data_IF_422829835217
#
_entry.id   IF_422829835217
#
_cell.length_a   1.000
_cell.length_b   1.000
_cell.length_c   1.000
_cell.angle_alpha   90.00
_cell.angle_beta   90.00
_cell.angle_gamma   90.00
#
_symmetry.space_group_name_H-M   'P 1'
#
loop_
_entity.id
_entity.type
_entity.pdbx_description
1 polymer ?
2 polymer ?
3 polymer ?
4 non-polymer ?
5 non-polymer ?
6 water ?
#
loop_
_entity_poly.entity_id
_entity_poly.type
_entity_poly.pdbx_seq_one_letter_code
_entity_poly.pdbx_strand_id
2 'polydeoxyribonucleotide' '(DC)(DT)(DA)(DG)(DC)(DC)(DT)(DT)(DG)(DA)(DC)(DC)' ?
3 'polydeoxyribonucleotide' '(DG)(DG)(DT)(DC)(DA)(DA)(DG)(DG)(DC)(DT)(DA)(DG)' ?
#
# COMPACT_ATOMS: atom_id res chain seq x y z
N UNK A 8 -6.76 10.87 8.31
CA UNK A 8 -5.51 11.49 8.76
C UNK A 8 -4.55 11.62 7.57
N UNK A 9 -3.68 12.61 7.68
CA UNK A 9 -2.87 13.00 6.57
C UNK A 9 -1.68 12.09 6.49
N UNK A 10 -1.60 11.11 7.40
CA UNK A 10 -0.40 10.27 7.50
C UNK A 10 -0.57 8.83 6.97
N UNK A 11 0.31 8.44 6.03
CA UNK A 11 0.43 7.07 5.55
C UNK A 11 0.51 6.07 6.69
N UNK A 12 -0.41 5.09 6.74
CA UNK A 12 -0.36 4.09 7.80
C UNK A 12 0.84 3.16 7.68
N UNK A 13 1.51 3.15 6.53
CA UNK A 13 2.66 2.27 6.36
C UNK A 13 3.92 2.99 6.83
N UNK A 14 4.13 4.23 6.38
CA UNK A 14 5.42 4.90 6.59
C UNK A 14 5.37 6.31 7.20
N UNK A 15 4.17 6.88 7.32
CA UNK A 15 4.01 8.20 7.91
C UNK A 15 4.15 9.35 6.91
N UNK A 16 4.38 9.05 5.65
CA UNK A 16 4.53 10.11 4.65
C UNK A 16 3.12 10.73 4.35
N UNK A 17 3.15 11.85 3.64
CA UNK A 17 1.92 12.54 3.27
C UNK A 17 1.05 11.69 2.38
N UNK A 18 -0.19 11.49 2.81
CA UNK A 18 -1.13 10.67 2.09
C UNK A 18 -1.45 11.36 0.77
N UNK A 19 -1.58 10.64 -0.34
CA UNK A 19 -1.94 11.28 -1.62
C UNK A 19 -3.37 10.97 -2.14
N UNK A 20 -4.09 10.08 -1.46
CA UNK A 20 -5.43 9.65 -1.84
C UNK A 20 -5.71 8.23 -1.31
N UNK A 21 -6.87 7.68 -1.62
CA UNK A 21 -7.12 6.24 -1.47
C UNK A 21 -6.34 5.46 -2.50
N UNK A 22 -5.60 4.48 -2.03
CA UNK A 22 -4.89 3.58 -2.90
C UNK A 22 -5.07 2.17 -2.40
N UNK A 23 -5.72 1.27 -3.15
CA UNK A 23 -5.78 -0.16 -2.77
C UNK A 23 -6.40 -0.44 -1.42
N UNK A 24 -7.47 0.29 -1.13
CA UNK A 24 -8.27 0.05 0.05
C UNK A 24 -8.25 1.12 1.13
N UNK A 25 -7.29 2.06 1.08
CA UNK A 25 -7.18 3.02 2.17
C UNK A 25 -6.26 4.19 1.82
N UNK A 26 -6.23 5.19 2.67
CA UNK A 26 -5.39 6.36 2.44
C UNK A 26 -3.93 6.00 2.56
N UNK A 27 -3.14 6.30 1.53
CA UNK A 27 -1.69 6.05 1.59
C UNK A 27 -0.91 7.13 0.83
N UNK A 28 0.42 7.17 1.03
CA UNK A 28 1.29 8.06 0.27
C UNK A 28 1.44 7.54 -1.16
N UNK A 29 1.91 8.41 -2.01
CA UNK A 29 2.20 8.04 -3.40
C UNK A 29 3.25 6.90 -3.49
N UNK A 30 4.23 6.90 -2.60
CA UNK A 30 5.35 5.95 -2.76
C UNK A 30 4.84 4.54 -2.39
N UNK A 31 3.98 4.45 -1.39
CA UNK A 31 3.54 3.14 -0.90
C UNK A 31 2.53 2.58 -1.89
N UNK A 32 1.82 3.46 -2.60
CA UNK A 32 1.00 3.09 -3.76
C UNK A 32 1.82 2.42 -4.84
N UNK A 33 2.87 3.10 -5.27
CA UNK A 33 3.75 2.58 -6.30
C UNK A 33 4.38 1.26 -5.91
N UNK A 34 4.88 1.21 -4.69
CA UNK A 34 5.55 0.01 -4.21
C UNK A 34 4.64 -1.21 -4.14
N UNK A 35 3.43 -1.03 -3.62
CA UNK A 35 2.44 -2.13 -3.52
C UNK A 35 2.05 -2.61 -4.94
N UNK A 36 1.74 -1.68 -5.82
CA UNK A 36 1.45 -2.03 -7.20
C UNK A 36 2.53 -2.82 -7.94
N UNK A 37 3.79 -2.35 -7.91
CA UNK A 37 4.95 -3.09 -8.43
C UNK A 37 5.11 -4.50 -7.89
N UNK A 38 4.98 -4.62 -6.58
CA UNK A 38 5.12 -5.91 -5.91
C UNK A 38 4.03 -6.85 -6.39
N UNK A 39 2.76 -6.42 -6.31
CA UNK A 39 1.67 -7.32 -6.64
C UNK A 39 1.59 -7.55 -8.16
N UNK A 40 1.88 -6.54 -8.97
CA UNK A 40 1.80 -6.74 -10.39
C UNK A 40 2.72 -7.85 -10.87
N UNK A 41 3.90 -7.91 -10.25
CA UNK A 41 5.01 -8.69 -10.78
C UNK A 41 5.31 -9.86 -9.85
N UNK A 42 4.43 -10.13 -8.91
CA UNK A 42 4.63 -11.22 -7.95
C UNK A 42 6.03 -11.21 -7.35
N UNK A 43 6.54 -10.02 -6.99
CA UNK A 43 7.86 -9.90 -6.36
C UNK A 43 7.86 -10.52 -4.98
N UNK A 44 8.98 -11.16 -4.62
CA UNK A 44 9.13 -11.77 -3.30
C UNK A 44 10.46 -11.30 -2.70
N UNK A 45 10.39 -10.76 -1.50
CA UNK A 45 11.53 -10.08 -0.90
C UNK A 45 12.05 -10.92 0.25
N UNK A 46 13.22 -10.57 0.77
CA UNK A 46 13.81 -11.23 1.92
C UNK A 46 14.21 -10.22 2.98
N UNK A 47 13.68 -10.37 4.19
CA UNK A 47 14.20 -9.63 5.31
C UNK A 47 15.46 -10.27 5.79
N UNK A 48 16.45 -9.44 6.11
CA UNK A 48 17.80 -9.92 6.42
C UNK A 48 18.08 -9.80 7.90
N UNK A 49 17.26 -9.01 8.57
CA UNK A 49 17.28 -8.94 10.01
C UNK A 49 16.21 -9.94 10.51
N UNK A 50 15.22 -9.52 11.30
CA UNK A 50 14.29 -10.45 11.97
C UNK A 50 12.82 -10.32 11.60
N UNK A 51 12.52 -9.84 10.40
CA UNK A 51 11.13 -9.71 9.94
C UNK A 51 10.26 -8.78 10.80
N UNK A 52 10.85 -7.80 11.47
CA UNK A 52 10.04 -6.73 12.04
C UNK A 52 10.81 -5.39 12.07
N UNK A 53 11.39 -5.07 10.91
CA UNK A 53 12.04 -3.79 10.73
C UNK A 53 11.04 -2.62 10.91
N UNK A 54 11.50 -1.51 11.48
CA UNK A 54 10.68 -0.32 11.58
C UNK A 54 10.57 0.33 10.18
N UNK A 55 9.35 0.70 9.82
CA UNK A 55 9.11 1.35 8.54
C UNK A 55 8.73 2.77 8.85
N UNK A 56 9.49 3.68 8.28
CA UNK A 56 9.19 5.11 8.37
C UNK A 56 9.65 5.79 7.07
N UNK A 57 9.43 7.09 6.95
CA UNK A 57 9.67 7.78 5.71
C UNK A 57 11.10 7.57 5.27
N UNK A 58 12.03 7.48 6.23
CA UNK A 58 13.47 7.42 5.87
C UNK A 58 14.07 6.01 5.90
N UNK A 59 13.30 4.99 6.28
CA UNK A 59 13.78 3.58 6.31
C UNK A 59 13.02 2.64 5.36
N UNK A 60 11.99 3.15 4.71
CA UNK A 60 11.08 2.31 3.94
C UNK A 60 11.78 1.64 2.77
N UNK A 61 12.85 2.24 2.26
CA UNK A 61 13.62 1.64 1.17
C UNK A 61 14.47 0.46 1.68
N UNK A 62 14.78 0.48 2.97
CA UNK A 62 15.79 -0.44 3.48
C UNK A 62 15.34 -1.90 3.43
N UNK A 63 14.10 -2.20 3.86
CA UNK A 63 13.58 -3.57 3.83
C UNK A 63 12.23 -3.73 3.09
N UNK A 64 12.29 -4.00 1.79
CA UNK A 64 11.04 -4.23 1.08
C UNK A 64 10.20 -5.32 1.71
N UNK A 65 10.82 -6.35 2.27
CA UNK A 65 10.03 -7.41 2.86
C UNK A 65 9.08 -6.83 3.87
N UNK A 66 9.63 -6.19 4.90
CA UNK A 66 8.82 -5.71 6.00
C UNK A 66 7.94 -4.55 5.54
N UNK A 67 8.35 -3.79 4.51
CA UNK A 67 7.43 -2.77 4.01
C UNK A 67 6.15 -3.44 3.44
N UNK A 68 6.28 -4.50 2.64
CA UNK A 68 5.13 -5.16 2.07
C UNK A 68 4.28 -5.91 3.12
N UNK A 69 4.95 -6.52 4.09
CA UNK A 69 4.28 -7.09 5.23
C UNK A 69 3.39 -6.04 5.91
N UNK A 70 3.95 -4.87 6.14
CA UNK A 70 3.15 -3.81 6.77
C UNK A 70 2.03 -3.33 5.84
N UNK A 71 2.27 -3.21 4.52
CA UNK A 71 1.15 -2.89 3.63
C UNK A 71 0.00 -3.86 3.83
N UNK A 72 0.30 -5.16 3.97
CA UNK A 72 -0.78 -6.13 4.04
C UNK A 72 -1.51 -5.91 5.35
N UNK A 73 -0.69 -5.68 6.38
CA UNK A 73 -1.12 -5.63 7.76
C UNK A 73 -2.05 -4.45 8.00
N UNK A 74 -1.81 -3.34 7.34
CA UNK A 74 -2.66 -2.20 7.56
C UNK A 74 -3.92 -2.31 6.71
N UNK A 75 -3.97 -3.34 5.85
CA UNK A 75 -5.14 -3.60 5.02
C UNK A 75 -5.11 -3.21 3.53
N UNK A 76 -3.96 -2.94 2.91
CA UNK A 76 -3.98 -2.76 1.45
C UNK A 76 -4.47 -4.06 0.77
N UNK A 77 -5.24 -3.90 -0.31
CA UNK A 77 -5.94 -5.02 -0.95
C UNK A 77 -5.35 -5.48 -2.26
N UNK A 78 -4.84 -6.70 -2.24
CA UNK A 78 -4.38 -7.36 -3.46
C UNK A 78 -5.38 -7.33 -4.63
N UNK A 79 -6.68 -7.40 -4.31
CA UNK A 79 -7.75 -7.41 -5.30
C UNK A 79 -7.91 -6.09 -6.05
N UNK A 80 -7.50 -4.98 -5.45
CA UNK A 80 -7.55 -3.70 -6.19
C UNK A 80 -6.42 -3.57 -7.22
N UNK A 81 -5.42 -4.46 -7.17
CA UNK A 81 -4.42 -4.55 -8.27
C UNK A 81 -5.04 -5.37 -9.39
N UNK A 82 -5.11 -4.83 -10.60
CA UNK A 82 -5.91 -5.47 -11.66
C UNK A 82 -5.05 -6.41 -12.51
N UNK A 83 -5.52 -7.64 -12.66
CA UNK A 83 -4.82 -8.67 -13.41
C UNK A 83 -4.69 -8.32 -14.89
N UNK A 84 -5.73 -7.75 -15.46
CA UNK A 84 -5.70 -7.38 -16.89
C UNK A 84 -5.14 -5.98 -17.15
N UNK A 85 -4.65 -5.29 -16.11
CA UNK A 85 -3.97 -3.98 -16.30
C UNK A 85 -4.86 -2.89 -16.96
N UNK A 86 -6.19 -3.00 -16.85
CA UNK A 86 -7.05 -1.92 -17.35
C UNK A 86 -6.82 -0.64 -16.52
N UNK A 87 -6.75 0.48 -17.23
CA UNK A 87 -6.62 1.77 -16.60
C UNK A 87 -7.99 2.40 -16.32
N UNK A 88 -8.00 3.42 -15.45
CA UNK A 88 -9.17 4.25 -15.24
C UNK A 88 -10.43 3.60 -14.67
N UNK A 89 -11.56 4.23 -14.95
CA UNK A 89 -12.82 3.75 -14.39
C UNK A 89 -12.85 3.76 -12.87
N UNK A 90 -13.60 2.80 -12.29
CA UNK A 90 -13.84 2.65 -10.85
C UNK A 90 -14.00 1.21 -10.42
N UNK A 91 -13.27 0.78 -9.38
CA UNK A 91 -13.34 -0.60 -8.97
C UNK A 91 -14.54 -0.79 -8.02
N UNK A 92 -14.61 -1.97 -7.37
CA UNK A 92 -15.72 -2.33 -6.47
C UNK A 92 -15.56 -1.75 -5.07
N UNK A 93 -14.45 -1.03 -4.85
CA UNK A 93 -14.20 -0.33 -3.58
C UNK A 93 -14.61 1.14 -3.64
N UNK A 94 -14.91 1.62 -4.85
CA UNK A 94 -15.37 2.98 -5.06
C UNK A 94 -16.43 3.36 -4.04
N UNK A 95 -17.40 2.45 -3.82
CA UNK A 95 -18.38 2.74 -2.76
C UNK A 95 -17.84 2.51 -1.33
N UNK A 96 -16.82 1.69 -1.14
CA UNK A 96 -16.23 1.51 0.20
C UNK A 96 -15.55 2.80 0.65
N UNK A 97 -14.91 3.48 -0.30
CA UNK A 97 -14.29 4.78 -0.07
C UNK A 97 -15.30 5.86 0.33
N UNK A 98 -16.60 5.57 0.14
CA UNK A 98 -17.68 6.51 0.47
C UNK A 98 -17.86 6.63 1.99
N UNK A 99 -17.76 5.50 2.71
CA UNK A 99 -18.05 5.46 4.14
C UNK A 99 -16.84 5.81 5.03
N UNK A 100 -15.65 5.87 4.44
CA UNK A 100 -14.49 6.43 5.14
C UNK A 100 -14.51 7.96 4.99
N UNK A 101 -15.00 8.44 3.86
CA UNK A 101 -15.19 9.87 3.64
C UNK A 101 -16.40 10.41 4.46
N UNK A 102 -17.06 9.52 5.21
CA UNK A 102 -18.09 9.88 6.18
C UNK A 102 -17.54 9.78 7.62
N UNK A 103 -16.89 8.66 7.92
CA UNK A 103 -16.20 8.47 9.20
C UNK A 103 -15.25 9.65 9.50
X LIG D 1 12.77 -6.54 7.40
X LIG E 1 3.78 5.37 2.78
X LIG F 1 9.41 13.77 -13.71
X LIG F 1 9.07 14.46 -12.54
X LIG F 1 9.07 12.31 -13.49
X LIG F 1 8.99 11.66 -14.75
X LIG F 1 10.15 11.63 -12.63
X LIG F 1 11.17 11.16 -13.50
X LIG F 1 10.48 13.87 -13.92
X LIG F 1 8.86 14.17 -14.56
X LIG F 1 9.35 15.39 -12.62
X LIG F 1 8.10 12.25 -12.98
X LIG F 1 9.87 11.73 -15.20
X LIG F 1 9.72 10.81 -12.08
X LIG F 1 10.56 12.35 -11.92
X LIG F 1 11.88 10.75 -12.96
#
# INVERSE_FOLDING_TARGET
>A
GEFDEDLEELCPVCGDKVSGYHYGLLTCESCKGFFKRTVQNNKRYTCIENQNCQIDKTQRKRCPYCRFQKCLSVGMKLEAVRADRMRGGRNKFGPMYKRDRALKQQKKALIR
>D hetero
1 ZN ZN
>E hetero
1 ZN ZN
>F hetero
1 GOL C1 O1 C2 O2 C3 O3 H11 H12 HO1 H2 HO2 H31 H32 HO3
#
